data_IF_697267168184
#
_entry.id   IF_697267168184
#
_cell.length_a   1.000
_cell.length_b   1.000
_cell.length_c   1.000
_cell.angle_alpha   90.00
_cell.angle_beta   90.00
_cell.angle_gamma   90.00
#
_symmetry.space_group_name_H-M   'P 1'
#
loop_
_entity.id
_entity.type
_entity.pdbx_description
1 polymer ?
#
# COMPACT_ATOMS: atom_id res chain seq x y z
N UNK A 1 -4.27 -14.99 -17.94
CA UNK A 1 -2.84 -14.48 -17.80
C UNK A 1 -2.85 -12.95 -17.47
N UNK A 2 -3.08 -12.05 -18.63
CA UNK A 2 -2.83 -11.05 -18.23
C UNK A 2 -3.59 -9.95 -16.98
N UNK A 3 -4.34 -10.77 -16.08
CA UNK A 3 -5.04 -10.14 -14.80
C UNK A 3 -4.02 -11.15 -14.24
N UNK A 4 -3.05 -11.41 -13.71
CA UNK A 4 -2.33 -11.60 -12.78
C UNK A 4 -2.54 -13.08 -12.27
N UNK A 5 -3.95 -13.86 -12.86
CA UNK A 5 -4.22 -15.53 -12.36
C UNK A 5 -3.04 -16.48 -12.69
N UNK A 6 -2.96 -17.49 -11.78
CA UNK A 6 -1.90 -18.73 -12.41
C UNK A 6 -3.03 -19.71 -12.76
N UNK A 7 -2.88 -19.66 -14.21
CA UNK A 7 -3.33 -20.57 -14.78
C UNK A 7 -2.42 -21.73 -15.23
N UNK A 8 -2.58 -22.69 -14.85
CA UNK A 8 -1.89 -24.36 -15.72
C UNK A 8 -2.00 -24.10 -16.90
N UNK A 9 -0.90 -23.86 -17.64
CA UNK A 9 -1.24 -24.20 -19.23
C UNK A 9 -0.18 -24.85 -19.54
N UNK A 10 -0.94 -26.26 -20.70
CA UNK A 10 -0.10 -26.56 -21.24
C UNK A 10 -0.06 -26.08 -23.27
N UNK A 11 0.87 -26.15 -23.51
CA UNK A 11 1.39 -26.07 -24.99
C UNK A 11 0.41 -27.26 -26.02
N UNK A 12 -0.28 -26.78 -26.70
CA UNK A 12 -1.16 -27.97 -27.17
C UNK A 12 -1.31 -27.24 -28.70
N UNK A 13 -1.54 -27.97 -29.92
CA UNK A 13 -2.49 -27.61 -31.44
C UNK A 13 -0.90 -28.01 -31.85
N UNK A 14 -0.65 -26.98 -33.12
CA UNK A 14 0.06 -26.66 -34.05
C UNK A 14 1.66 -26.43 -33.64
N UNK A 15 2.51 -26.99 -34.54
CA UNK A 15 3.98 -26.68 -33.75
C UNK A 15 4.31 -25.28 -33.67
N UNK A 16 3.52 -24.23 -34.46
CA UNK A 16 3.88 -23.20 -34.22
C UNK A 16 3.39 -22.37 -32.87
N UNK A 17 2.11 -23.09 -32.64
CA UNK A 17 1.55 -22.74 -31.23
C UNK A 17 2.17 -23.10 -30.31
N UNK A 18 2.49 -24.44 -30.26
CA UNK A 18 3.32 -25.43 -29.54
C UNK A 18 4.77 -24.47 -28.78
N UNK A 19 5.02 -23.64 -29.73
CA UNK A 19 6.61 -23.50 -29.98
C UNK A 19 6.63 -21.94 -29.27
N UNK A 20 5.34 -21.04 -29.87
CA UNK A 20 4.88 -19.77 -29.09
C UNK A 20 4.56 -20.32 -27.78
N UNK A 21 3.67 -21.33 -27.38
CA UNK A 21 3.69 -21.54 -25.85
C UNK A 21 4.76 -21.79 -25.01
N UNK A 22 5.74 -22.23 -25.58
CA UNK A 22 6.73 -23.13 -24.75
C UNK A 22 7.70 -21.51 -24.52
N UNK A 23 8.15 -20.50 -25.47
CA UNK A 23 8.86 -19.50 -25.44
C UNK A 23 8.19 -18.82 -24.46
N UNK A 24 6.52 -18.53 -24.26
CA UNK A 24 5.94 -17.80 -23.65
C UNK A 24 5.91 -18.07 -22.08
N UNK A 25 5.91 -19.27 -22.01
CA UNK A 25 6.15 -19.96 -20.15
C UNK A 25 7.63 -19.87 -20.21
N UNK A 26 8.91 -19.80 -21.07
CA UNK A 26 10.29 -19.72 -20.82
C UNK A 26 10.11 -17.69 -20.45
N UNK A 27 9.90 -16.96 -21.27
CA UNK A 27 9.53 -15.61 -20.67
C UNK A 27 9.36 -15.56 -19.60
N UNK A 28 7.86 -16.11 -19.20
CA UNK A 28 7.43 -16.11 -17.87
C UNK A 28 8.21 -16.85 -16.21
N UNK A 29 8.57 -17.63 -16.84
CA UNK A 29 9.64 -18.15 -15.60
C UNK A 29 10.93 -17.34 -15.35
N UNK A 30 11.22 -16.66 -16.69
CA UNK A 30 12.13 -15.81 -16.26
C UNK A 30 12.23 -14.52 -15.77
N UNK A 31 11.18 -13.98 -15.84
CA UNK A 31 10.55 -12.83 -14.98
C UNK A 31 10.55 -13.46 -14.18
N UNK A 32 9.50 -14.53 -13.36
CA UNK A 32 9.45 -14.52 -12.12
C UNK A 32 10.85 -14.76 -11.47
N UNK A 33 11.68 -15.35 -12.10
CA UNK A 33 13.18 -15.57 -11.36
C UNK A 33 13.76 -14.48 -11.01
N UNK A 34 13.73 -13.40 -11.92
CA UNK A 34 14.39 -11.66 -12.14
C UNK A 34 13.40 -10.90 -10.89
N UNK A 35 12.55 -11.08 -10.34
CA UNK A 35 11.34 -10.50 -9.67
C UNK A 35 11.82 -11.36 -8.01
N UNK A 36 12.20 -12.39 -8.19
CA UNK A 36 12.41 -13.31 -7.24
C UNK A 36 14.17 -12.74 -6.92
N UNK A 37 14.67 -12.69 -7.56
CA UNK A 37 15.98 -12.53 -7.00
C UNK A 37 16.06 -11.02 -6.47
N UNK A 38 15.60 -10.12 -7.30
CA UNK A 38 15.31 -8.85 -7.08
C UNK A 38 14.80 -8.58 -5.45
N UNK A 39 13.81 -9.29 -5.46
CA UNK A 39 12.86 -9.92 -3.74
C UNK A 39 14.08 -10.11 -2.64
N UNK A 40 14.46 -10.98 -3.05
CA UNK A 40 16.23 -11.19 -2.36
C UNK A 40 17.17 -10.37 -1.96
N UNK A 41 17.72 -9.74 -3.37
CA UNK A 41 18.70 -8.81 -2.89
C UNK A 41 17.92 -7.47 -2.05
N UNK A 42 16.37 -7.06 -1.98
CA UNK A 42 16.21 -6.03 -1.83
C UNK A 42 16.08 -6.34 -0.06
N UNK A 43 16.07 -7.59 0.09
CA UNK A 43 15.79 -7.86 1.90
C UNK A 43 17.18 -7.92 2.50
N UNK A 44 18.00 -8.68 1.99
CA UNK A 44 19.76 -8.51 2.38
C UNK A 44 19.69 -6.68 2.79
N UNK A 45 19.67 -6.00 1.68
CA UNK A 45 19.97 -4.62 1.60
C UNK A 45 19.21 -4.08 2.97
N UNK A 46 17.64 -4.53 3.43
CA UNK A 46 16.88 -3.62 4.21
C UNK A 46 17.53 -4.42 5.61
N UNK A 47 18.39 -5.44 5.57
CA UNK A 47 18.88 -5.67 7.03
C UNK A 47 20.08 -5.44 7.53
N UNK A 48 21.06 -5.54 6.26
CA UNK A 48 22.38 -4.52 6.59
C UNK A 48 22.66 -3.12 6.43
N UNK A 49 20.96 -2.36 6.65
CA UNK A 49 20.67 -0.74 6.26
C UNK A 49 19.71 -0.80 8.05
N UNK A 50 19.12 -1.97 8.31
CA UNK A 50 19.09 -1.80 9.92
C UNK A 50 19.40 -1.53 10.32
N UNK A 51 20.83 -2.36 10.62
CA UNK A 51 21.98 -2.45 11.77
C UNK A 51 22.75 -0.80 11.96
N UNK A 52 22.74 -0.31 11.13
CA UNK A 52 23.43 1.10 11.32
C UNK A 52 22.46 1.79 11.94
N UNK A 53 21.05 2.16 11.14
CA UNK A 53 20.20 2.58 11.88
C UNK A 53 19.57 2.67 13.58
N UNK A 54 19.86 0.71 14.30
CA UNK A 54 19.60 0.73 15.11
C UNK A 54 21.02 1.33 16.15
N UNK A 55 22.41 0.99 15.73
CA UNK A 55 22.89 1.17 16.37
C UNK A 55 23.28 2.85 16.39
N UNK A 56 22.88 3.84 15.25
CA UNK A 56 22.96 5.16 15.56
C UNK A 56 21.12 5.53 16.86
N UNK A 57 20.63 5.00 16.96
CA UNK A 57 19.59 4.97 17.59
C UNK A 57 20.25 4.50 19.29
N UNK A 58 20.64 3.68 19.40
CA UNK A 58 21.74 3.27 20.50
C UNK A 58 22.84 4.08 21.08
N UNK A 59 23.24 4.44 19.78
CA UNK A 59 24.42 6.06 20.41
C UNK A 59 23.46 7.04 20.74
N UNK A 60 22.49 7.76 20.25
CA UNK A 60 21.67 8.91 20.56
C UNK A 60 21.30 8.62 21.77
N UNK A 61 20.78 7.57 22.55
CA UNK A 61 20.12 7.37 23.68
C UNK A 61 21.46 7.18 24.87
N UNK A 62 22.67 7.84 24.59
CA UNK A 62 23.52 8.34 25.32
C UNK A 62 23.79 9.74 25.51
N UNK A 63 23.44 10.19 24.50
CA UNK A 63 23.70 12.24 24.16
C UNK A 63 22.62 12.56 25.31
N UNK A 64 22.86 13.74 25.72
CA UNK A 64 22.23 14.67 26.81
C UNK A 64 20.71 15.20 25.99
N UNK A 65 20.29 15.72 27.17
CA UNK A 65 18.03 15.56 26.19
C UNK A 65 18.28 16.69 25.43
N UNK A 66 18.34 17.78 25.40
CA UNK A 66 17.95 18.29 24.15
C UNK A 66 18.54 17.94 22.72
N UNK A 67 19.50 17.86 22.30
CA UNK A 67 19.73 17.60 21.12
C UNK A 67 18.97 16.14 20.62
N UNK A 68 18.60 15.18 21.51
CA UNK A 68 18.80 14.27 21.44
C UNK A 68 17.09 13.55 20.12
N UNK A 69 16.20 14.49 20.91
CA UNK A 69 14.40 14.08 20.45
C UNK A 69 14.85 14.94 19.06
N UNK A 70 15.21 15.47 18.55
CA UNK A 70 15.46 15.97 16.78
C UNK A 70 16.26 14.74 16.38
N UNK A 71 17.16 13.82 16.72
CA UNK A 71 18.01 13.01 16.15
C UNK A 71 17.24 11.73 16.19
N UNK A 72 16.56 11.34 17.32
CA UNK A 72 15.70 10.62 17.42
C UNK A 72 14.54 10.37 16.13
N UNK A 73 13.61 11.19 15.99
CA UNK A 73 12.88 11.36 15.41
C UNK A 73 13.16 11.42 14.33
N UNK A 74 14.62 11.83 12.97
CA UNK A 74 15.10 11.98 11.98
C UNK A 74 15.44 10.56 11.59
N UNK A 75 16.50 9.66 13.05
CA UNK A 75 16.55 8.09 12.91
C UNK A 75 15.06 7.48 12.50
N UNK A 76 14.07 7.89 12.96
CA UNK A 76 12.70 6.94 13.47
C UNK A 76 12.36 7.29 11.82
N UNK A 77 12.21 8.24 11.08
CA UNK A 77 11.98 8.65 9.84
C UNK A 77 12.64 8.13 8.41
N UNK A 78 13.92 7.88 8.99
CA UNK A 78 14.35 7.15 8.55
C UNK A 78 14.35 5.78 8.34
N UNK A 79 14.74 5.22 9.25
CA UNK A 79 13.52 3.92 9.23
C UNK A 79 12.27 3.64 8.64
N UNK A 80 11.70 4.48 9.11
CA UNK A 80 9.99 4.39 8.51
C UNK A 80 10.14 4.71 6.52
N UNK A 81 11.27 5.36 6.15
CA UNK A 81 11.41 5.48 4.99
C UNK A 81 11.97 4.27 4.21
N UNK A 82 12.87 3.69 4.56
CA UNK A 82 13.55 2.73 3.97
C UNK A 82 12.73 1.27 4.31
N UNK A 83 12.12 1.24 5.34
CA UNK A 83 10.99 0.29 5.15
C UNK A 83 9.69 0.34 3.96
N UNK A 84 9.55 1.54 3.76
CA UNK A 84 8.09 2.07 2.86
C UNK A 84 8.87 1.77 0.98
N UNK A 85 10.16 1.86 1.15
CA UNK A 85 10.84 1.74 0.22
C UNK A 85 11.20 0.31 -0.16
N UNK A 86 11.73 -0.36 0.75
CA UNK A 86 11.52 -1.74 0.82
C UNK A 86 10.26 -2.63 0.50
N UNK A 87 9.43 -2.03 1.21
CA UNK A 87 8.49 -2.55 1.34
C UNK A 87 7.85 -2.59 -0.59
N UNK A 88 7.92 -1.18 -0.90
CA UNK A 88 6.98 -1.20 -2.12
C UNK A 88 8.34 -1.54 -3.00
N UNK A 89 9.80 -1.83 -3.17
CA UNK A 89 10.15 -2.78 -4.29
C UNK A 89 10.16 -4.31 -4.06
N UNK A 90 9.67 -5.08 -2.88
CA UNK A 90 9.67 -6.68 -2.56
C UNK A 90 8.33 -6.22 -3.48
N UNK A 91 7.11 -6.04 -4.07
CA UNK A 91 5.87 -5.77 -4.46
C UNK A 91 5.32 -6.96 -3.84
N UNK A 92 4.12 -7.27 -4.62
CA UNK A 92 3.47 -8.18 -4.23
C UNK A 92 3.47 -9.86 -4.28
N UNK A 93 5.08 -10.01 -4.46
CA UNK A 93 5.91 -11.36 -4.58
C UNK A 93 5.39 -11.79 -2.92
N UNK A 94 5.88 -11.40 -1.89
CA UNK A 94 5.84 -11.50 -0.84
C UNK A 94 4.31 -12.11 -0.01
N UNK A 95 3.27 -11.79 -0.85
CA UNK A 95 1.92 -11.40 -0.13
C UNK A 95 0.70 -12.44 -0.37
N UNK A 96 1.31 -13.93 -0.31
CA UNK A 96 0.75 -14.85 -0.34
C UNK A 96 -0.33 -14.99 -1.40
N UNK A 97 -1.17 -16.31 -1.40
CA UNK A 97 -2.73 -16.73 -2.21
C UNK A 97 -3.35 -16.04 -1.81
N UNK A 98 -4.82 -15.43 -2.56
CA UNK A 98 -6.07 -15.29 -2.34
C UNK A 98 -6.71 -15.75 -1.74
N UNK A 99 -7.59 -15.71 -0.76
CA UNK A 99 -8.16 -16.40 0.04
C UNK A 99 -9.25 -15.76 0.19
N UNK A 100 -10.58 -16.64 1.08
CA UNK A 100 -11.80 -16.05 0.92
C UNK A 100 -11.72 -15.03 2.47
N UNK A 101 -11.80 -14.11 2.00
CA UNK A 101 -11.51 -12.69 3.35
C UNK A 101 -13.10 -12.09 3.75
N UNK A 102 -13.13 -11.91 5.10
CA UNK A 102 -14.45 -10.59 5.24
C UNK A 102 -13.39 -9.48 5.23
N UNK A 103 -13.81 -8.35 4.39
CA UNK A 103 -13.63 -7.13 4.23
C UNK A 103 -13.96 -5.84 5.41
N UNK A 104 -14.95 -6.42 6.31
CA UNK A 104 -15.12 -5.91 7.34
C UNK A 104 -14.44 -5.85 8.31
N UNK A 105 -14.09 -7.46 8.68
CA UNK A 105 -13.06 -7.75 9.58
C UNK A 105 -11.30 -7.01 9.61
N UNK A 106 -11.34 -7.13 8.43
CA UNK A 106 -9.96 -6.56 8.03
C UNK A 106 -9.73 -5.02 7.91
N UNK A 107 -10.91 -4.07 7.55
CA UNK A 107 -11.02 -2.76 7.41
C UNK A 107 -10.84 -2.27 9.37
N UNK A 108 -11.60 -2.91 10.03
CA UNK A 108 -12.06 -3.14 11.73
C UNK A 108 -10.51 -3.48 12.36
N UNK A 109 -9.88 -4.14 11.77
CA UNK A 109 -8.68 -4.35 12.32
C UNK A 109 -7.94 -3.05 11.96
N UNK A 110 -7.71 -2.89 10.80
CA UNK A 110 -6.72 -1.60 10.45
C UNK A 110 -6.85 -0.25 11.22
N UNK A 111 -8.24 0.21 10.95
CA UNK A 111 -9.24 1.08 11.96
C UNK A 111 -8.08 0.91 13.32
N UNK A 112 -8.55 -0.22 14.00
CA UNK A 112 -8.40 -0.34 15.48
C UNK A 112 -7.16 -0.43 16.14
N UNK A 113 -5.89 -0.64 14.72
CA UNK A 113 -4.68 -0.53 14.94
C UNK A 113 -4.18 1.21 15.02
N UNK A 114 -4.30 1.51 13.91
CA UNK A 114 -4.40 3.56 13.59
C UNK A 114 -4.91 4.05 14.76
N UNK A 115 -6.03 3.73 15.69
CA UNK A 115 -6.52 4.43 16.43
C UNK A 115 -6.18 4.62 17.94
N UNK A 116 -5.28 3.32 18.33
CA UNK A 116 -3.98 3.43 19.18
C UNK A 116 -3.43 4.18 19.26
N UNK A 117 -2.99 5.08 17.92
CA UNK A 117 -2.29 6.64 18.22
C UNK A 117 -3.06 7.72 18.84
N UNK A 118 -4.18 7.46 18.87
CA UNK A 118 -5.10 8.98 19.59
C UNK A 118 -5.44 9.66 18.16
N UNK A 119 -5.23 9.06 16.67
CA UNK A 119 -6.28 10.02 15.95
C UNK A 119 -7.93 9.86 15.99
N UNK A 120 -8.56 10.60 15.29
CA UNK A 120 -10.36 10.71 15.03
C UNK A 120 -10.02 10.00 13.27
N UNK A 121 -10.44 8.62 13.75
CA UNK A 121 -10.67 7.68 12.73
C UNK A 121 -12.18 7.30 13.61
N UNK A 122 -12.62 6.73 11.96
CA UNK A 122 -14.76 6.47 12.35
C UNK A 122 -13.92 5.02 11.35
N UNK A 123 -14.89 3.87 11.76
CA UNK A 123 -15.44 3.15 10.82
C UNK A 123 -16.31 3.52 10.53
N UNK A 124 -17.32 3.40 9.30
CA UNK A 124 -18.46 3.24 8.81
C UNK A 124 -19.06 2.14 9.01
N UNK A 125 -21.00 2.11 9.48
CA UNK A 125 -21.59 0.84 9.81
C UNK A 125 -21.06 0.07 8.08
N UNK A 126 -20.85 -1.41 8.22
CA UNK A 126 -21.20 -2.46 6.92
C UNK A 126 -21.95 -2.57 6.14
N UNK A 127 -21.88 -2.34 5.12
CA UNK A 127 -22.77 -2.12 3.46
C UNK A 127 -22.01 -3.50 2.69
N UNK A 128 -23.20 -4.40 2.85
CA UNK A 128 -23.53 -5.67 2.03
C UNK A 128 -22.51 -6.95 2.99
N UNK A 129 -22.36 -7.44 2.38
CA UNK A 129 -21.95 -9.11 3.13
C UNK A 129 -21.33 -10.13 1.87
N UNK A 130 -20.68 -10.69 2.84
CA UNK A 130 -19.74 -11.90 1.79
C UNK A 130 -18.14 -12.00 2.06
N UNK A 131 -17.81 -13.02 1.70
CA UNK A 131 -16.32 -13.41 1.45
C UNK A 131 -15.68 -12.43 0.23
N UNK A 132 -14.74 -12.40 0.10
CA UNK A 132 -14.10 -11.89 -1.17
C UNK A 132 -13.13 -12.65 -1.06
N UNK A 133 -12.14 -13.11 -2.20
CA UNK A 133 -10.93 -13.70 -2.65
C UNK A 133 -9.68 -12.30 -2.56
N UNK A 134 -9.00 -12.52 -1.41
CA UNK A 134 -8.28 -11.39 -1.22
C UNK A 134 -6.84 -11.30 -0.81
N UNK A 135 -5.76 -11.41 -0.87
CA UNK A 135 -4.62 -10.94 -0.17
C UNK A 135 -4.74 -10.35 1.06
N UNK A 136 -5.07 -11.08 2.54
CA UNK A 136 -5.60 -10.00 3.55
C UNK A 136 -4.56 -9.24 4.34
N UNK A 137 -3.22 -10.00 4.17
CA UNK A 137 -1.77 -8.82 4.30
C UNK A 137 -2.10 -7.16 3.17
N UNK A 138 -1.76 -8.03 2.04
CA UNK A 138 -2.26 -6.62 1.13
C UNK A 138 -3.04 -5.79 1.04
N UNK A 139 -3.99 -6.34 1.89
CA UNK A 139 -5.43 -4.93 1.65
C UNK A 139 -5.12 -4.41 3.12
N UNK A 140 -4.69 -5.09 3.63
CA UNK A 140 -4.49 -4.30 5.30
C UNK A 140 -3.75 -3.33 5.29
N UNK A 141 -2.17 -3.83 4.03
CA UNK A 141 -1.10 -2.79 3.84
C UNK A 141 -2.08 -1.58 3.02
N UNK A 142 -2.15 -1.53 2.19
CA UNK A 142 -3.17 -0.64 1.50
C UNK A 142 -4.40 -0.06 2.02
N UNK A 143 -4.47 -0.29 2.94
CA UNK A 143 -5.81 0.39 4.27
C UNK A 143 -5.00 1.52 4.73
N UNK A 144 -3.93 0.52 5.70
CA UNK A 144 -3.16 1.59 6.54
C UNK A 144 -2.54 2.32 5.64
N UNK A 145 -2.01 2.16 4.32
CA UNK A 145 -1.02 3.94 4.00
C UNK A 145 -2.00 4.13 3.52
N UNK A 146 -3.47 4.45 3.06
CA UNK A 146 -4.78 5.43 2.73
C UNK A 146 -4.83 5.84 3.90
N UNK A 147 -4.80 5.21 5.35
CA UNK A 147 -5.51 5.66 6.52
C UNK A 147 -4.39 6.69 7.21
N UNK A 148 -3.28 6.12 6.85
CA UNK A 148 -1.47 7.03 7.23
C UNK A 148 -1.70 8.51 6.56
N UNK A 149 -2.44 8.38 4.95
CA UNK A 149 -1.89 9.74 4.37
C UNK A 149 -3.23 10.62 4.94
N UNK A 150 -4.43 9.85 5.44
CA UNK A 150 -5.62 10.49 5.55
C UNK A 150 -5.35 11.38 6.82
N UNK A 151 -4.74 10.56 8.16
CA UNK A 151 -4.33 11.21 9.13
C UNK A 151 -3.01 12.33 9.14
N UNK A 152 -2.88 12.57 7.74
CA UNK A 152 -1.23 13.03 7.90
C UNK A 152 -1.77 14.20 7.68
N UNK A 153 -2.91 14.52 6.42
CA UNK A 153 -3.38 15.96 5.89
C UNK A 153 -4.46 16.17 6.13
N UNK A 154 -5.22 15.84 6.95
CA UNK A 154 -6.30 15.76 7.53
C UNK A 154 -6.51 15.59 9.08
N UNK A 155 -7.49 16.06 9.97
CA UNK A 155 -8.04 15.91 11.16
C UNK A 155 -9.15 14.44 11.92
N UNK A 156 -9.67 14.36 10.87
CA UNK A 156 -10.67 13.32 10.98
C UNK A 156 -10.70 12.56 9.37
N UNK A 157 -10.83 11.06 9.83
CA UNK A 157 -10.92 10.51 8.58
C UNK A 157 -11.64 9.16 8.76
N UNK A 158 -12.61 8.77 8.07
CA UNK A 158 -13.50 7.59 7.94
C UNK A 158 -13.34 6.70 6.48
N UNK A 159 -13.31 5.21 7.50
CA UNK A 159 -12.75 4.01 6.48
C UNK A 159 -14.24 3.56 5.98
N UNK A 160 -15.10 3.30 5.21
CA UNK A 160 -16.08 2.54 4.74
C UNK A 160 -15.65 1.27 3.83
N UNK A 161 -16.46 0.13 4.13
CA UNK A 161 -16.83 -0.96 3.27
C UNK A 161 -17.88 -1.20 2.64
N UNK A 162 -18.32 -1.05 1.54
CA UNK A 162 -19.07 -1.51 0.70
C UNK A 162 -19.04 -3.14 -0.43
N UNK A 163 -20.19 -3.87 -0.35
CA UNK A 163 -19.76 -5.04 -0.67
C UNK A 163 -21.08 -5.49 -1.89
N UNK A 164 -21.01 -5.43 -2.98
CA UNK A 164 -21.72 -5.63 -3.93
C UNK A 164 -21.95 -6.92 -4.71
N UNK A 165 -23.40 -7.26 -5.52
CA UNK A 165 -22.75 -8.40 -6.20
C UNK A 165 -21.76 -8.53 -7.12
N UNK A 166 -21.29 -7.12 -7.84
CA UNK A 166 -20.06 -7.16 -8.73
C UNK A 166 -19.08 -6.82 -8.04
N UNK A 167 -18.66 -6.06 -6.94
CA UNK A 167 -17.67 -5.20 -6.59
C UNK A 167 -17.32 -4.95 -5.36
N UNK A 168 -16.36 -5.35 -4.82
CA UNK A 168 -16.10 -4.82 -3.01
C UNK A 168 -15.18 -3.10 -3.37
N UNK A 169 -15.60 -2.31 -3.00
CA UNK A 169 -15.18 -0.99 -2.50
C UNK A 169 -14.64 -0.73 -1.47
N UNK A 170 -13.42 -0.47 -1.04
CA UNK A 170 -13.16 -0.10 0.71
C UNK A 170 -12.51 1.44 0.29
N UNK A 171 -12.97 2.44 0.94
CA UNK A 171 -13.12 3.57 0.98
C UNK A 171 -12.63 4.41 1.94
N UNK A 172 -11.51 5.15 1.95
CA UNK A 172 -10.87 6.10 2.75
C UNK A 172 -11.47 7.29 2.49
N UNK A 173 -11.87 8.56 3.62
CA UNK A 173 -12.34 9.81 3.51
C UNK A 173 -11.66 10.39 4.37
N UNK A 174 -11.05 11.81 4.16
CA UNK A 174 -10.68 12.95 5.06
C UNK A 174 -10.86 14.02 4.58
N UNK A 175 -11.17 14.98 5.93
CA UNK A 175 -11.05 16.30 5.89
C UNK A 175 -10.26 17.40 5.52
N UNK A 176 -9.63 16.68 4.92
CA UNK A 176 -7.34 17.27 4.49
C UNK A 176 -7.97 18.38 3.20
N UNK A 177 -6.84 18.87 2.80
CA UNK A 177 -6.89 20.03 1.71
C UNK A 177 -7.52 19.24 0.39
N UNK A 178 -7.41 17.35 -0.11
CA UNK A 178 -7.62 17.18 -1.23
C UNK A 178 -6.65 16.58 -1.96
N UNK A 179 -6.82 16.59 -3.02
CA UNK A 179 -6.02 16.48 -4.50
C UNK A 179 -6.97 17.18 -5.71
N UNK A 180 -6.31 18.33 -6.56
CA UNK A 180 -6.42 18.43 -7.42
C UNK A 180 -7.07 17.75 -8.27
N UNK A 181 -7.81 17.43 -9.39
CA UNK A 181 -8.14 16.43 -10.14
C UNK A 181 -6.90 16.31 -11.58
N UNK A 182 -6.28 16.99 -12.16
CA UNK A 182 -5.26 17.64 -12.73
C UNK A 182 -4.05 16.76 -11.95
N UNK A 183 -4.02 16.45 -10.66
CA UNK A 183 -3.01 16.42 -10.12
C UNK A 183 -2.97 14.90 -9.69
N UNK A 184 -4.37 14.59 -9.87
CA UNK A 184 -4.47 12.90 -9.25
C UNK A 184 -4.09 11.78 -9.95
N UNK A 185 -3.39 11.95 -11.22
CA UNK A 185 -3.03 10.96 -11.57
C UNK A 185 -1.08 10.91 -11.11
N UNK A 186 -0.76 11.87 -11.45
CA UNK A 186 0.46 12.30 -10.39
C UNK A 186 0.87 11.96 -9.16
N UNK A 187 -0.16 12.07 -8.06
CA UNK A 187 -0.56 11.73 -7.00
C UNK A 187 -0.06 9.85 -6.72
N UNK A 188 -0.50 9.68 -7.85
CA UNK A 188 -0.46 7.99 -8.04
C UNK A 188 1.22 7.71 -8.18
N UNK A 189 1.87 8.50 -8.73
CA UNK A 189 3.61 7.58 -9.19
C UNK A 189 3.95 7.54 -8.10
N UNK A 190 5.02 7.00 -8.07
CA UNK A 190 5.87 6.59 -6.96
C UNK A 190 7.23 7.93 -6.20
N UNK A 191 7.35 8.04 -5.02
CA UNK A 191 7.95 9.49 -4.85
C UNK A 191 7.74 11.05 -5.14
N UNK A 192 6.52 11.17 -5.64
CA UNK A 192 5.75 12.13 -6.16
C UNK A 192 5.28 12.87 -5.12
N UNK A 193 5.35 14.04 -4.33
CA UNK A 193 4.99 14.92 -3.11
C UNK A 193 4.19 16.23 -4.48
N UNK A 194 2.88 16.65 -3.85
CA UNK A 194 2.74 17.27 -4.44
C UNK A 194 2.65 18.87 -3.63
N UNK A 195 3.14 18.50 -2.81
CA UNK A 195 3.23 19.85 -1.85
C UNK A 195 4.29 20.04 -1.02
N UNK A 196 5.94 20.13 -1.59
CA UNK A 196 6.56 20.46 -0.49
C UNK A 196 7.05 21.05 0.70
N UNK A 197 6.17 21.97 0.49
CA UNK A 197 6.34 23.46 1.77
C UNK A 197 5.61 23.08 2.50
N UNK A 198 4.61 22.51 2.48
CA UNK A 198 3.53 22.06 3.56
C UNK A 198 3.85 21.09 4.62
N UNK A 199 4.67 20.54 4.40
CA UNK A 199 4.31 18.78 4.48
C UNK A 199 5.95 18.50 5.65
N UNK A 200 7.03 19.90 6.20
CA UNK A 200 8.10 20.12 6.92
C UNK A 200 8.02 19.40 8.15
N UNK A 201 6.69 20.09 9.05
CA UNK A 201 6.18 19.93 10.37
C UNK A 201 5.05 18.90 10.58
N UNK A 202 4.91 18.11 9.71
CA UNK A 202 3.68 16.90 9.88
C UNK A 202 4.67 15.24 9.27
N UNK A 203 6.07 15.42 9.45
CA UNK A 203 6.83 13.92 9.42
C UNK A 203 7.28 13.79 7.98
N UNK A 204 8.19 13.34 7.36
CA UNK A 204 8.73 12.69 6.01
C UNK A 204 7.81 11.29 5.66
N UNK A 205 6.88 11.87 4.63
CA UNK A 205 6.17 10.44 3.93
C UNK A 205 7.36 10.81 2.74
N UNK A 206 7.14 9.69 1.97
CA UNK A 206 8.65 9.60 0.86
C UNK A 206 7.20 10.12 -0.63
N UNK A 207 5.96 9.84 -0.47
CA UNK A 207 5.29 9.67 -1.47
C UNK A 207 5.07 8.40 -2.16
N UNK A 208 5.20 7.45 -1.39
CA UNK A 208 4.86 5.58 -1.24
C UNK A 208 3.40 5.16 -1.34
N UNK A 209 2.87 5.58 -0.42
CA UNK A 209 1.57 5.10 -0.29
C UNK A 209 0.05 5.24 -0.88
N UNK A 210 0.22 6.17 -1.02
CA UNK A 210 -0.78 6.35 -2.50
C UNK A 210 -0.40 5.12 -3.66
N UNK A 211 0.43 5.20 -4.29
CA UNK A 211 1.60 4.16 -5.11
C UNK A 211 0.95 2.71 -4.63
N UNK A 212 1.54 2.23 -2.97
CA UNK A 212 1.24 1.23 -2.88
C UNK A 212 0.13 0.61 -2.84
N UNK A 213 -0.76 1.63 -2.67
CA UNK A 213 -2.63 0.97 -2.33
C UNK A 213 -2.93 1.24 -3.98
N UNK A 214 -2.38 1.50 -4.75
CA UNK A 214 -2.80 1.80 -6.42
C UNK A 214 -2.04 0.39 -6.77
N UNK A 215 -1.07 -0.36 -6.51
CA UNK A 215 -0.28 -1.21 -7.11
C UNK A 215 -1.16 -2.70 -6.46
N UNK A 216 -1.27 -2.48 -4.74
CA UNK A 216 -1.98 -4.08 -4.43
C UNK A 216 -3.47 -3.70 -5.05
N UNK A 217 -4.40 -2.64 -5.26
CA UNK A 217 -5.48 -2.47 -6.23
C UNK A 217 -5.63 -2.97 -7.64
N UNK A 218 -4.70 -3.20 -8.31
CA UNK A 218 -4.23 -3.79 -9.43
C UNK A 218 -4.02 -4.98 -9.48
N UNK A 219 -3.23 -5.26 -8.22
CA UNK A 219 -3.31 -6.84 -8.83
C UNK A 219 -4.28 -7.77 -7.62
N UNK A 220 -4.69 -7.19 -7.74
CA UNK A 220 -6.26 -7.84 -6.78
C UNK A 220 -7.15 -8.04 -8.25
N UNK A 221 -6.71 -7.25 -9.33
CA UNK A 221 -7.69 -7.08 -10.51
C UNK A 221 -8.63 -5.99 -10.78
N UNK A 222 -8.35 -4.78 -9.53
CA UNK A 222 -9.12 -3.43 -9.20
C UNK A 222 -8.21 -2.48 -9.62
N UNK A 223 -8.56 -1.23 -9.20
CA UNK A 223 -8.30 0.07 -8.85
C UNK A 223 -8.08 0.96 -8.11
N UNK A 224 -7.40 1.85 -7.94
CA UNK A 224 -7.47 3.00 -6.57
C UNK A 224 -7.93 4.28 -7.72
N UNK A 225 -8.61 4.62 -6.79
CA UNK A 225 -9.60 5.49 -7.68
C UNK A 225 -10.05 6.87 -6.45
N UNK A 226 -9.40 8.36 -7.01
CA UNK A 226 -8.69 9.26 -6.21
C UNK A 226 -9.96 10.32 -6.50
N UNK A 227 -10.65 11.02 -5.65
CA UNK A 227 -11.87 11.77 -5.40
C UNK A 227 -11.77 12.96 -4.65
N UNK A 228 -13.18 13.71 -4.74
CA UNK A 228 -13.56 14.29 -3.39
C UNK A 228 -13.86 14.07 -2.37
N UNK A 229 -14.05 13.73 -1.29
CA UNK A 229 -14.86 13.91 -0.65
C UNK A 229 -16.48 14.75 -0.27
N UNK A 230 -17.31 14.68 -0.83
CA UNK A 230 -18.53 15.50 -0.18
C UNK A 230 -18.93 15.76 0.78
N UNK A 231 -18.66 14.21 1.70
CA UNK A 231 -19.00 14.76 3.19
C UNK A 231 -18.29 15.25 3.97
N UNK A 232 -16.97 14.87 4.03
CA UNK A 232 -15.65 15.56 4.88
C UNK A 232 -15.17 17.07 4.12
N UNK A 233 -14.86 16.77 2.62
CA UNK A 233 -14.54 17.89 1.94
C UNK A 233 -12.84 17.62 1.89
N UNK A 234 -12.15 16.76 1.67
CA UNK A 234 -11.14 16.52 1.77
C UNK A 234 -11.16 15.16 0.45
N UNK A 235 -10.33 14.20 0.59
CA UNK A 235 -9.53 13.52 0.02
C UNK A 235 -10.58 12.31 -0.03
N UNK A 236 -10.86 11.49 -1.15
CA UNK A 236 -12.20 10.48 -1.38
C UNK A 236 -11.34 8.98 -1.92
N UNK A 237 -10.35 8.13 -1.32
CA UNK A 237 -9.61 7.11 -2.03
C UNK A 237 -10.68 5.98 -2.18
N UNK A 238 -10.64 5.43 -3.34
CA UNK A 238 -11.58 4.18 -3.20
C UNK A 238 -10.72 2.84 -4.12
N UNK A 239 -10.46 2.00 -3.02
CA UNK A 239 -9.47 0.52 -3.46
C UNK A 239 -11.49 -0.19 -4.18
N UNK A 240 -11.43 -0.07 -5.80
CA UNK A 240 -12.62 -0.79 -6.24
C UNK A 240 -11.73 -2.61 -6.71
N UNK A 241 -12.43 -3.45 -6.28
CA UNK A 241 -11.90 -4.83 -7.04
C UNK A 241 -13.32 -5.39 -7.59
N UNK A 242 -13.30 -6.12 -8.67
CA UNK A 242 -14.62 -6.66 -9.26
C UNK A 242 -14.38 -8.26 -8.44
N UNK A 243 -15.66 -8.49 -8.06
CA UNK A 243 -16.07 -9.64 -7.80
C UNK A 243 -15.88 -10.81 -8.52
#
# INVERSE_FOLDING_TARGET
FGRGRVVSYSPSGAVEVRAAGRAFLDMRARIERQIEQRTLMLSGVSHDMRTPLTRLRLGLSMLDHEDRSELERDVADLQRLLDDFLDFARGEAASGQPEQTDPHALAAKAVAEAQRDGCSLMLAPPSGTGLVALRPLSIHRALTNLIGNALRYGTHCEVSVVISKRALCLRVEDDGPGIPEDQREQALKPFVRLDPARNQDRGSGVGLGLAIAADIARSHGGTLRLGHSDRLGGLCADIVIAR
#
